data_IF_736139936974
#
_entry.id   IF_736139936974
#
_cell.length_a   1.000
_cell.length_b   1.000
_cell.length_c   1.000
_cell.angle_alpha   90.00
_cell.angle_beta   90.00
_cell.angle_gamma   90.00
#
_symmetry.space_group_name_H-M   'P 1'
#
loop_
_entity.id
_entity.type
_entity.pdbx_description
1 polymer ?
#
# COMPACT_ATOMS: atom_id res chain seq x y z
N UNK A 1 -42.15 19.59 -20.01
CA UNK A 1 -41.60 21.07 -20.70
C UNK A 1 -42.83 21.16 -21.77
N UNK A 2 -43.47 22.55 -21.51
CA UNK A 2 -44.42 23.33 -22.10
C UNK A 2 -43.91 24.01 -23.09
N UNK A 3 -43.87 23.86 -23.85
CA UNK A 3 -43.68 25.00 -25.61
C UNK A 3 -45.27 25.17 -25.90
N UNK A 4 -46.17 26.75 -25.81
CA UNK A 4 -46.70 27.21 -26.22
C UNK A 4 -46.78 28.36 -27.19
N UNK A 5 -45.19 28.88 -26.98
CA UNK A 5 -45.69 29.74 -28.70
C UNK A 5 -45.27 28.94 -29.83
N UNK A 6 -45.24 29.31 -31.13
CA UNK A 6 -44.87 29.25 -32.20
C UNK A 6 -42.88 29.77 -32.38
N UNK A 7 -42.16 28.82 -32.81
CA UNK A 7 -42.35 28.15 -33.88
C UNK A 7 -42.59 26.56 -32.98
N UNK A 8 -42.60 26.63 -31.93
CA UNK A 8 -42.21 25.20 -30.96
C UNK A 8 -43.57 24.42 -30.84
N UNK A 9 -44.92 25.51 -31.06
CA UNK A 9 -46.12 24.34 -30.21
C UNK A 9 -46.21 23.27 -30.92
N UNK A 10 -45.64 22.96 -32.24
CA UNK A 10 -46.02 22.02 -33.06
C UNK A 10 -45.26 20.97 -32.40
N UNK A 11 -44.36 20.85 -31.96
CA UNK A 11 -43.35 19.90 -31.45
C UNK A 11 -43.63 19.85 -29.59
N UNK A 12 -44.43 20.54 -28.35
CA UNK A 12 -45.17 19.94 -27.63
C UNK A 12 -45.81 18.54 -27.37
N UNK A 13 -45.32 18.27 -26.26
CA UNK A 13 -46.21 17.36 -26.00
C UNK A 13 -47.51 17.62 -25.09
N UNK A 14 -47.29 18.98 -24.73
CA UNK A 14 -48.28 19.60 -23.50
C UNK A 14 -49.08 20.96 -24.67
N UNK A 15 -50.49 20.44 -24.94
CA UNK A 15 -50.86 21.69 -25.74
C UNK A 15 -51.66 22.47 -24.28
N UNK A 16 -52.07 23.87 -24.03
CA UNK A 16 -53.29 24.16 -23.77
C UNK A 16 -54.41 23.74 -24.11
N UNK A 17 -54.99 23.22 -22.57
CA UNK A 17 -56.35 22.12 -22.61
C UNK A 17 -56.31 20.80 -22.60
N UNK A 18 -55.01 20.27 -22.81
CA UNK A 18 -54.70 18.98 -22.87
C UNK A 18 -52.89 17.87 -23.01
N UNK A 19 -53.02 16.92 -23.45
CA UNK A 19 -52.05 16.30 -24.27
C UNK A 19 -52.02 16.54 -25.72
N UNK A 20 -50.96 16.37 -26.95
CA UNK A 20 -50.86 16.05 -27.74
C UNK A 20 -51.62 14.65 -27.91
N UNK A 21 -52.39 14.47 -29.77
CA UNK A 21 -52.33 13.05 -29.86
C UNK A 21 -51.34 11.76 -29.96
N UNK A 22 -50.03 12.88 -30.91
CA UNK A 22 -48.61 11.79 -30.66
C UNK A 22 -48.18 11.84 -29.65
N UNK A 23 -48.84 12.52 -28.25
CA UNK A 23 -48.21 12.48 -26.66
C UNK A 23 -48.99 10.83 -26.65
N UNK A 24 -50.24 10.98 -26.60
CA UNK A 24 -50.77 9.55 -26.32
C UNK A 24 -50.78 8.73 -27.34
N UNK A 25 -49.98 9.12 -28.52
CA UNK A 25 -49.53 7.91 -29.48
C UNK A 25 -48.44 7.35 -28.98
N UNK A 26 -47.35 7.82 -28.38
CA UNK A 26 -46.05 7.64 -27.84
C UNK A 26 -46.00 6.56 -26.66
N UNK A 27 -47.18 7.26 -26.22
CA UNK A 27 -47.08 6.76 -24.74
C UNK A 27 -47.78 5.22 -24.74
N UNK A 28 -48.96 4.81 -25.45
CA UNK A 28 -49.16 3.62 -25.46
C UNK A 28 -48.80 2.54 -26.35
N UNK A 29 -48.06 3.12 -27.28
CA UNK A 29 -45.91 2.11 -27.77
C UNK A 29 -45.79 1.70 -26.93
N UNK A 30 -46.22 0.56 -26.81
CA UNK A 30 -45.64 -1.15 -26.27
C UNK A 30 -43.52 -0.61 -26.02
N UNK A 31 -43.58 -0.37 -25.30
CA UNK A 31 -41.89 -0.18 -24.99
C UNK A 31 -41.47 -1.69 -24.83
N UNK A 32 -40.72 -1.59 -26.24
CA UNK A 32 -39.84 -3.42 -25.85
C UNK A 32 -38.74 -2.63 -25.07
N UNK A 33 -38.33 -3.16 -23.88
CA UNK A 33 -36.91 -2.69 -23.57
C UNK A 33 -35.51 -3.44 -24.37
N UNK A 34 -35.68 -2.46 -25.24
CA UNK A 34 -33.67 -2.72 -25.86
C UNK A 34 -32.60 -2.90 -24.66
N UNK A 35 -31.96 -3.99 -25.19
CA UNK A 35 -30.64 -4.60 -24.44
C UNK A 35 -29.89 -4.40 -25.50
N UNK A 36 -29.40 -3.37 -25.61
CA UNK A 36 -28.37 -3.23 -27.10
C UNK A 36 -27.13 -3.56 -26.35
N UNK A 37 -26.50 -4.15 -27.34
CA UNK A 37 -25.59 -4.82 -27.47
C UNK A 37 -24.06 -3.45 -26.81
N UNK A 38 -23.56 -3.52 -25.92
CA UNK A 38 -22.91 -2.32 -25.38
C UNK A 38 -21.46 -2.28 -25.78
N UNK A 39 -20.39 -1.93 -26.02
CA UNK A 39 -19.41 -2.10 -26.75
C UNK A 39 -18.41 -2.27 -25.07
N UNK A 40 -17.61 -3.00 -24.58
CA UNK A 40 -17.22 -3.42 -23.70
C UNK A 40 -15.73 -2.71 -24.30
N UNK A 41 -15.29 -1.59 -23.44
CA UNK A 41 -13.66 -1.47 -24.14
C UNK A 41 -12.72 -0.50 -22.87
N UNK A 42 -11.81 -0.83 -22.51
CA UNK A 42 -10.59 0.22 -21.92
C UNK A 42 -9.74 -0.28 -21.48
N UNK A 43 -9.20 0.08 -20.51
CA UNK A 43 -7.46 -0.03 -19.86
C UNK A 43 -7.51 -0.24 -19.04
N UNK A 44 -6.69 -1.13 -17.77
CA UNK A 44 -6.38 -1.68 -16.75
C UNK A 44 -5.24 -1.88 -16.17
N UNK A 45 -4.43 -1.06 -15.66
CA UNK A 45 -3.20 -1.09 -14.98
C UNK A 45 -2.97 -1.35 -14.05
N UNK A 46 -1.92 -1.84 -13.59
CA UNK A 46 -1.09 -1.94 -12.63
C UNK A 46 0.46 -2.35 -12.59
N UNK A 47 1.00 -1.85 -11.21
CA UNK A 47 2.80 -1.98 -11.41
C UNK A 47 2.65 -3.26 -10.07
N UNK A 48 3.36 -4.03 -10.48
CA UNK A 48 3.56 -5.37 -9.89
C UNK A 48 4.99 -5.30 -9.72
N UNK A 49 5.66 -5.87 -8.61
CA UNK A 49 7.22 -5.81 -8.79
C UNK A 49 7.40 -7.71 -8.94
N UNK A 50 8.71 -7.43 -9.56
CA UNK A 50 9.14 -8.86 -10.14
C UNK A 50 9.48 -9.92 -8.98
N UNK A 51 9.47 -9.45 -7.62
CA UNK A 51 9.96 -10.04 -6.31
C UNK A 51 9.07 -9.25 -5.08
N UNK A 52 8.65 -10.46 -4.76
CA UNK A 52 7.93 -10.55 -3.19
C UNK A 52 8.74 -11.21 -1.60
N UNK A 53 8.09 -10.73 -0.80
CA UNK A 53 8.77 -11.69 0.44
C UNK A 53 6.97 -12.70 0.43
N UNK A 54 7.95 -13.84 1.41
CA UNK A 54 6.87 -14.91 1.60
C UNK A 54 5.98 -14.44 2.80
N UNK A 55 4.92 -14.98 3.41
CA UNK A 55 3.85 -14.51 4.24
C UNK A 55 4.07 -12.87 4.68
N UNK A 56 3.73 -12.23 3.13
CA UNK A 56 3.56 -10.76 3.32
C UNK A 56 2.51 -10.10 2.85
N UNK A 57 1.99 -8.86 3.48
CA UNK A 57 0.86 -8.13 2.74
C UNK A 57 1.18 -6.67 2.01
N UNK A 58 1.02 -6.98 0.68
CA UNK A 58 0.96 -5.92 -0.01
C UNK A 58 -0.39 -5.23 -0.29
N UNK A 59 -0.04 -4.07 -0.73
CA UNK A 59 -1.36 -3.02 -1.27
C UNK A 59 -0.66 -2.35 -2.46
N UNK A 60 -1.61 -2.87 -3.50
CA UNK A 60 -1.35 -2.34 -4.75
C UNK A 60 -2.57 -1.57 -5.23
N UNK A 61 -2.11 -0.19 -6.46
CA UNK A 61 -3.16 0.79 -6.48
C UNK A 61 -3.11 0.06 -8.72
N UNK A 62 -4.73 -0.23 -8.80
CA UNK A 62 -4.96 -0.34 -9.98
C UNK A 62 -5.92 0.17 -10.41
N UNK A 63 -5.22 0.88 -11.99
CA UNK A 63 -6.01 1.57 -12.62
C UNK A 63 -7.02 1.63 -13.69
N UNK A 64 -8.33 1.51 -13.65
CA UNK A 64 -9.02 1.18 -14.08
C UNK A 64 -9.51 2.34 -14.96
N UNK A 65 -9.62 2.28 -16.23
CA UNK A 65 -10.08 3.54 -17.50
C UNK A 65 -11.38 2.63 -18.44
N UNK A 66 -12.51 3.30 -18.16
CA UNK A 66 -13.20 2.63 -18.93
C UNK A 66 -13.47 3.48 -20.67
N UNK A 67 -13.64 3.21 -21.41
CA UNK A 67 -13.29 3.38 -23.25
C UNK A 67 -14.74 3.48 -23.92
N UNK A 68 -15.47 2.17 -23.44
CA UNK A 68 -17.09 1.73 -24.02
C UNK A 68 -18.13 2.19 -23.14
N UNK A 69 -19.13 2.05 -23.90
CA UNK A 69 -20.14 2.54 -23.89
C UNK A 69 -21.39 1.99 -22.49
N UNK A 70 -20.44 1.51 -21.64
CA UNK A 70 -21.07 1.05 -20.66
C UNK A 70 -21.02 1.50 -19.20
N UNK A 71 -21.67 1.71 -18.39
CA UNK A 71 -21.32 2.33 -17.00
C UNK A 71 -20.78 1.01 -16.05
N UNK A 72 -19.73 1.12 -15.62
CA UNK A 72 -18.53 0.01 -14.58
C UNK A 72 -19.52 0.11 -13.53
N UNK A 73 -20.37 -0.81 -12.69
CA UNK A 73 -20.44 -1.11 -11.06
C UNK A 73 -20.68 -2.31 -11.04
N UNK A 74 -20.50 -2.71 -9.56
CA UNK A 74 -20.76 -3.60 -8.97
C UNK A 74 -22.24 -3.95 -9.31
N UNK A 75 -23.58 -2.90 -9.19
CA UNK A 75 -24.65 -2.79 -9.40
C UNK A 75 -24.99 -3.91 -10.89
N UNK A 76 -24.60 -3.43 -11.92
CA UNK A 76 -24.37 -3.83 -12.91
C UNK A 76 -24.14 -4.96 -13.59
N UNK A 77 -23.31 -5.68 -12.48
CA UNK A 77 -22.38 -6.66 -12.65
C UNK A 77 -21.25 -6.82 -12.59
N UNK A 78 -20.49 -5.80 -12.63
CA UNK A 78 -19.09 -5.63 -12.88
C UNK A 78 -18.48 -5.91 -11.41
N UNK A 79 -17.16 -7.05 -11.93
CA UNK A 79 -16.34 -7.11 -10.80
C UNK A 79 -15.22 -7.41 -11.10
N UNK A 80 -14.30 -7.00 -10.18
CA UNK A 80 -12.27 -6.87 -10.09
C UNK A 80 -12.06 -8.26 -9.77
N UNK A 81 -11.17 -9.01 -10.12
CA UNK A 81 -10.91 -10.57 -9.28
C UNK A 81 -9.32 -10.47 -10.08
N UNK A 82 -8.56 -10.79 -9.15
CA UNK A 82 -7.31 -11.78 -9.55
C UNK A 82 -7.29 -12.81 -9.81
N UNK A 83 -6.42 -13.79 -10.60
CA UNK A 83 -6.20 -14.90 -11.14
C UNK A 83 -4.97 -15.22 -10.55
N UNK A 84 -4.69 -16.32 -10.47
CA UNK A 84 -3.29 -16.49 -9.67
C UNK A 84 -3.36 -18.22 -10.16
N UNK A 85 -2.14 -18.64 -10.41
CA UNK A 85 -1.79 -20.15 -10.58
C UNK A 85 -1.25 -20.69 -9.34
N UNK A 86 -1.91 -20.72 -8.36
CA UNK A 86 -1.87 -21.11 -6.90
C UNK A 86 -2.65 -20.52 -5.97
N UNK A 87 -3.63 -21.57 -5.24
CA UNK A 87 -4.03 -20.94 -4.15
C UNK A 87 -4.02 -20.44 -2.76
N UNK A 88 -2.59 -20.65 -2.21
CA UNK A 88 -2.35 -20.36 -1.89
C UNK A 88 -2.04 -18.33 -1.36
N UNK A 89 -2.07 -17.83 -2.92
CA UNK A 89 -2.27 -16.36 -2.53
C UNK A 89 -3.74 -16.01 -2.37
N UNK A 90 -3.58 -15.00 -1.34
CA UNK A 90 -4.68 -14.67 -0.54
C UNK A 90 -5.23 -13.31 -1.27
N UNK A 91 -6.34 -12.69 -2.07
CA UNK A 91 -6.29 -11.39 -2.35
C UNK A 91 -7.33 -10.74 -1.74
N UNK A 92 -7.52 -9.29 -1.25
CA UNK A 92 -8.91 -8.61 -0.87
C UNK A 92 -9.03 -7.81 -2.26
N UNK A 93 -9.81 -7.91 -3.24
CA UNK A 93 -10.36 -6.79 -4.16
C UNK A 93 -11.48 -6.06 -3.74
N UNK A 94 -11.59 -4.41 -3.61
CA UNK A 94 -12.75 -4.11 -3.29
C UNK A 94 -13.86 -3.78 -4.38
N UNK A 95 -14.76 -3.57 -4.43
CA UNK A 95 -16.17 -3.78 -5.28
C UNK A 95 -15.68 -2.55 -6.22
N UNK A 96 -16.18 -2.65 -8.05
CA UNK A 96 -16.39 -1.61 -8.76
C UNK A 96 -17.00 -0.63 -8.43
N UNK A 97 -16.35 0.37 -8.15
CA UNK A 97 -17.16 1.38 -8.27
C UNK A 97 -17.79 2.23 -9.42
N UNK A 98 -18.39 3.04 -9.03
CA UNK A 98 -18.86 3.89 -10.94
C UNK A 98 -18.40 4.41 -11.67
N UNK A 99 -17.69 3.74 -12.76
CA UNK A 99 -16.79 4.14 -13.74
C UNK A 99 -17.61 4.66 -14.94
N UNK A 100 -17.76 5.91 -15.26
CA UNK A 100 -18.35 6.03 -16.40
C UNK A 100 -17.95 6.31 -17.33
N UNK A 101 -18.45 6.03 -18.65
CA UNK A 101 -17.95 6.02 -20.18
C UNK A 101 -16.54 7.03 -20.28
N UNK A 102 -15.61 7.00 -20.32
CA UNK A 102 -14.31 7.60 -20.66
C UNK A 102 -13.75 8.47 -19.15
N UNK A 103 -14.31 7.99 -17.99
CA UNK A 103 -13.89 8.08 -17.08
C UNK A 103 -12.61 6.84 -16.28
N UNK A 104 -11.47 7.55 -15.93
CA UNK A 104 -10.62 6.90 -15.02
C UNK A 104 -11.13 6.54 -13.64
N UNK A 105 -10.67 5.47 -12.59
CA UNK A 105 -11.06 5.20 -11.09
C UNK A 105 -9.40 4.69 -10.83
N UNK A 106 -8.80 4.70 -9.89
CA UNK A 106 -7.77 4.02 -9.13
C UNK A 106 -8.50 3.37 -7.55
N UNK A 107 -8.34 2.22 -7.77
CA UNK A 107 -8.51 1.34 -6.26
C UNK A 107 -7.42 0.71 -5.87
N UNK A 108 -7.43 0.23 -4.53
CA UNK A 108 -6.27 -0.58 -3.37
C UNK A 108 -6.57 -1.92 -4.02
N UNK A 109 -5.98 -2.35 -4.22
CA UNK A 109 -6.27 -4.03 -3.98
C UNK A 109 -5.01 -4.60 -3.06
N UNK A 110 -5.40 -5.34 -2.14
CA UNK A 110 -4.48 -6.40 -1.25
C UNK A 110 -4.17 -7.86 -1.58
N UNK A 111 -2.40 -8.08 -1.31
CA UNK A 111 -2.08 -9.36 -1.77
C UNK A 111 -1.03 -9.52 -0.61
N UNK A 112 -1.88 -10.86 -0.37
CA UNK A 112 -1.28 -11.32 0.76
C UNK A 112 0.02 -13.01 -0.13
N UNK A 113 1.27 -12.90 0.49
CA UNK A 113 1.77 -13.95 -0.27
C UNK A 113 1.85 -15.37 0.71
N UNK A 114 1.93 -16.04 -0.47
CA UNK A 114 1.92 -17.63 0.13
C UNK A 114 3.33 -17.85 1.25
N UNK A 115 3.41 -18.67 1.70
CA UNK A 115 4.16 -19.04 2.87
C UNK A 115 5.93 -19.90 2.67
N UNK A 116 5.75 -20.25 1.44
CA UNK A 116 6.59 -21.08 0.74
C UNK A 116 7.26 -20.44 -0.15
N UNK A 117 8.92 -19.94 -0.35
CA UNK A 117 9.14 -19.17 -1.74
C UNK A 117 9.06 -20.16 -3.07
N UNK A 118 8.10 -19.60 -3.81
CA UNK A 118 7.74 -20.44 -5.52
C UNK A 118 7.78 -18.88 -6.10
N UNK A 119 7.46 -19.54 -7.42
CA UNK A 119 7.15 -18.68 -8.46
C UNK A 119 5.58 -18.31 -8.74
N UNK A 120 4.88 -17.48 -8.58
CA UNK A 120 3.61 -17.23 -8.90
C UNK A 120 3.29 -16.12 -9.92
N UNK A 121 2.37 -16.53 -10.08
CA UNK A 121 1.80 -15.67 -11.90
C UNK A 121 0.63 -15.05 -11.55
N UNK A 122 0.54 -13.28 -11.73
CA UNK A 122 -1.18 -13.04 -11.47
C UNK A 122 -1.59 -12.32 -12.52
N UNK A 123 -2.90 -12.32 -12.68
CA UNK A 123 -3.88 -11.64 -13.83
C UNK A 123 -4.75 -11.20 -13.31
N UNK A 124 -4.95 -9.94 -13.35
CA UNK A 124 -5.96 -9.03 -12.63
C UNK A 124 -7.27 -9.28 -14.19
N UNK A 125 -8.45 -9.44 -13.46
CA UNK A 125 -9.40 -9.72 -14.46
C UNK A 125 -10.68 -8.56 -14.13
N UNK A 126 -11.38 -8.21 -14.85
CA UNK A 126 -12.79 -7.43 -15.27
C UNK A 126 -13.23 -8.24 -15.79
N UNK A 127 -14.67 -8.37 -14.54
CA UNK A 127 -15.58 -9.10 -15.50
C UNK A 127 -17.25 -8.57 -15.23
N UNK A 128 -17.85 -9.16 -15.99
CA UNK A 128 -19.38 -8.80 -16.40
C UNK A 128 -20.05 -10.08 -16.13
N UNK A 129 -21.04 -9.85 -14.81
CA UNK A 129 -21.85 -11.41 -14.70
C UNK A 129 -20.90 -12.74 -14.81
N UNK A 130 -19.64 -12.31 -14.12
CA UNK A 130 -18.53 -13.15 -14.51
C UNK A 130 -17.85 -13.89 -15.68
N UNK A 131 -18.36 -12.96 -16.89
CA UNK A 131 -17.70 -13.49 -18.14
C UNK A 131 -16.52 -12.21 -18.10
N UNK A 132 -15.15 -12.90 -18.50
CA UNK A 132 -13.78 -12.02 -18.62
C UNK A 132 -14.70 -10.98 -19.87
N UNK A 133 -14.31 -9.98 -18.98
CA UNK A 133 -14.18 -7.82 -20.20
C UNK A 133 -13.08 -7.85 -20.45
N UNK A 134 -11.89 -8.15 -19.72
CA UNK A 134 -10.80 -7.38 -19.69
C UNK A 134 -9.88 -8.05 -18.87
N UNK A 135 -8.79 -8.32 -19.42
CA UNK A 135 -7.68 -8.73 -18.42
C UNK A 135 -6.14 -8.12 -18.56
N UNK A 136 -5.16 -7.81 -17.42
CA UNK A 136 -4.02 -7.54 -17.66
C UNK A 136 -3.12 -8.52 -18.61
N UNK A 137 -1.73 -8.39 -18.76
CA UNK A 137 -1.08 -9.36 -19.35
C UNK A 137 -0.76 -10.43 -17.70
N UNK A 138 -0.11 -11.23 -18.11
CA UNK A 138 0.02 -12.27 -16.78
C UNK A 138 1.77 -11.58 -16.41
N UNK A 139 1.86 -11.04 -14.97
CA UNK A 139 2.53 -11.33 -14.01
C UNK A 139 3.25 -12.13 -13.36
N UNK A 140 4.77 -12.27 -13.46
CA UNK A 140 5.29 -13.66 -13.08
C UNK A 140 6.33 -12.92 -11.85
N UNK A 141 5.79 -13.37 -10.35
CA UNK A 141 6.38 -12.40 -9.51
C UNK A 141 6.83 -13.88 -8.59
N UNK A 142 8.23 -13.58 -8.25
CA UNK A 142 9.05 -14.20 -7.02
C UNK A 142 8.55 -14.30 -5.95
N UNK A 143 8.43 -15.04 -5.08
CA UNK A 143 8.40 -14.76 -3.74
C UNK A 143 9.44 -15.73 -2.93
N UNK A 144 10.44 -14.96 -2.38
CA UNK A 144 11.60 -15.08 -1.72
C UNK A 144 11.48 -15.70 -0.01
N UNK A 145 12.30 -15.92 0.26
CA UNK A 145 12.41 -16.12 1.87
C UNK A 145 12.54 -14.56 2.26
N UNK A 146 12.18 -14.59 3.62
CA UNK A 146 12.56 -13.44 4.24
C UNK A 146 14.05 -12.81 4.66
N UNK A 147 13.96 -11.44 4.11
CA UNK A 147 15.19 -10.99 4.42
C UNK A 147 16.21 -10.52 5.60
N UNK A 148 16.95 -10.34 6.25
CA UNK A 148 17.03 -10.06 6.96
C UNK A 148 18.37 -8.85 7.03
N UNK A 149 19.09 -7.92 8.34
CA UNK A 149 19.39 -6.94 8.66
C UNK A 149 20.86 -7.39 9.03
N UNK A 150 21.73 -7.05 8.94
CA UNK A 150 22.95 -6.55 10.18
C UNK A 150 23.02 -4.98 10.04
N UNK A 151 22.60 -4.58 11.21
CA UNK A 151 22.95 -3.12 11.51
C UNK A 151 24.12 -2.66 12.14
N UNK A 152 25.04 -2.26 12.06
CA UNK A 152 26.54 -2.02 12.56
C UNK A 152 26.52 -0.63 12.82
N UNK A 153 26.66 -0.43 14.59
CA UNK A 153 26.72 1.07 14.94
C UNK A 153 27.51 0.58 16.07
N UNK A 154 28.00 2.07 17.06
CA UNK A 154 29.30 1.67 18.09
C UNK A 154 27.61 2.82 19.39
N UNK A 155 28.19 2.49 20.40
CA UNK A 155 26.96 3.96 21.28
C UNK A 155 28.42 4.10 22.19
N UNK A 156 28.26 5.76 21.79
CA UNK A 156 29.50 6.95 22.98
C UNK A 156 29.16 6.59 24.29
N UNK A 157 30.00 6.37 25.21
CA UNK A 157 31.54 6.42 25.00
C UNK A 157 32.37 5.29 24.76
N UNK A 158 31.13 4.22 24.91
CA UNK A 158 31.43 2.65 25.33
C UNK A 158 32.66 2.19 23.86
N UNK A 159 33.32 1.38 24.79
CA UNK A 159 35.24 0.76 22.96
C UNK A 159 33.70 -0.57 22.71
N UNK A 160 32.93 -1.28 23.97
CA UNK A 160 32.67 -2.47 23.17
C UNK A 160 30.83 -1.96 23.42
N UNK A 161 30.24 -1.94 22.18
CA UNK A 161 29.04 -1.55 22.28
C UNK A 161 28.40 -2.61 22.01
N UNK A 162 27.86 -3.06 23.54
CA UNK A 162 26.81 -4.00 23.73
C UNK A 162 25.59 -3.32 24.43
N UNK A 163 24.08 -3.96 24.40
CA UNK A 163 22.98 -2.92 24.70
C UNK A 163 22.31 -3.92 24.02
N UNK A 164 20.63 -3.34 25.32
CA UNK A 164 19.49 -4.73 25.27
C UNK A 164 18.62 -3.70 24.61
N UNK A 165 17.02 -4.21 23.92
CA UNK A 165 15.48 -3.60 24.12
C UNK A 165 16.15 -1.91 23.23
N UNK A 166 16.82 -2.27 22.11
CA UNK A 166 16.71 -1.56 20.93
C UNK A 166 15.20 -2.28 20.03
N UNK A 167 14.39 -1.22 19.13
CA UNK A 167 13.56 -1.02 18.22
C UNK A 167 14.20 -0.28 17.02
N UNK A 168 13.85 -1.36 16.06
CA UNK A 168 14.46 -1.28 14.43
C UNK A 168 13.26 -0.96 13.81
N UNK A 169 12.82 -0.05 12.95
CA UNK A 169 11.55 0.13 12.36
C UNK A 169 11.90 0.84 10.75
N UNK A 170 11.40 0.05 9.90
CA UNK A 170 11.45 0.20 8.55
C UNK A 170 10.27 1.62 8.21
N UNK A 171 10.54 2.44 7.06
CA UNK A 171 9.56 3.05 6.59
C UNK A 171 9.76 3.61 4.75
N UNK A 172 8.73 2.90 4.34
CA UNK A 172 8.70 3.11 2.71
C UNK A 172 8.69 4.53 2.31
N UNK A 173 9.09 4.70 1.13
CA UNK A 173 9.39 5.92 0.75
C UNK A 173 7.97 6.68 0.68
N UNK A 174 6.81 6.22 0.73
CA UNK A 174 5.77 7.36 0.93
C UNK A 174 5.69 7.54 2.75
N UNK A 175 6.77 7.02 3.59
CA UNK A 175 6.63 7.30 4.76
C UNK A 175 5.85 6.49 5.49
N UNK A 176 5.04 5.73 5.24
CA UNK A 176 4.53 4.34 6.15
C UNK A 176 5.18 3.19 6.38
N UNK A 177 4.93 2.90 7.57
CA UNK A 177 6.02 2.17 8.70
C UNK A 177 5.39 0.58 8.30
N UNK A 178 6.28 0.21 7.34
CA UNK A 178 6.08 -1.58 7.01
C UNK A 178 6.70 -2.41 7.44
N UNK A 179 7.40 -1.96 8.48
CA UNK A 179 7.89 -2.94 9.96
C UNK A 179 8.22 -2.05 11.11
N UNK A 180 7.93 -3.51 12.47
CA UNK A 180 8.63 -3.07 13.38
C UNK A 180 8.95 -4.17 13.73
N UNK A 181 9.83 -3.83 14.84
CA UNK A 181 10.79 -5.14 15.38
C UNK A 181 11.38 -4.44 16.91
N UNK A 182 10.71 -4.93 18.25
CA UNK A 182 11.40 -4.55 19.14
C UNK A 182 12.36 -5.38 20.33
N UNK A 183 12.56 -5.37 20.97
CA UNK A 183 13.18 -6.27 22.04
C UNK A 183 14.74 -6.59 21.34
N UNK A 184 15.16 -6.06 20.94
CA UNK A 184 16.85 -6.52 20.09
C UNK A 184 18.13 -6.28 20.69
N UNK A 185 18.60 -7.14 20.65
CA UNK A 185 19.87 -7.13 21.42
C UNK A 185 21.20 -6.58 20.38
N UNK A 186 22.02 -5.48 20.99
CA UNK A 186 23.39 -5.23 20.50
C UNK A 186 24.42 -5.85 20.82
N UNK A 187 25.43 -6.62 20.11
CA UNK A 187 26.09 -7.44 20.43
C UNK A 187 27.29 -7.08 19.51
N UNK A 188 28.61 -6.68 20.24
CA UNK A 188 29.76 -5.93 19.70
C UNK A 188 29.48 -4.74 18.09
N UNK A 189 28.55 -4.00 18.70
CA UNK A 189 28.12 -3.42 17.89
C UNK A 189 27.44 -3.51 16.71
N UNK A 190 26.51 -4.75 16.80
CA UNK A 190 26.14 -5.56 15.38
C UNK A 190 24.38 -5.63 15.94
N UNK A 191 23.39 -5.42 15.66
CA UNK A 191 22.03 -5.65 15.80
C UNK A 191 22.04 -6.33 14.91
N UNK A 192 21.19 -7.74 15.22
CA UNK A 192 20.75 -8.35 13.63
C UNK A 192 19.36 -8.46 13.85
N UNK A 193 18.53 -8.16 12.83
CA UNK A 193 16.90 -8.03 12.95
C UNK A 193 16.65 -9.63 11.94
N UNK A 194 16.21 -10.59 11.78
CA UNK A 194 15.77 -11.61 11.17
C UNK A 194 14.17 -11.48 10.73
N UNK A 195 13.89 -12.37 9.56
CA UNK A 195 12.52 -12.43 9.23
C UNK A 195 11.61 -11.20 9.24
N UNK A 196 12.66 -10.33 8.14
CA UNK A 196 11.97 -8.41 7.51
C UNK A 196 10.82 -9.26 6.82
N UNK A 197 9.61 -9.21 7.19
CA UNK A 197 8.26 -8.62 6.19
C UNK A 197 7.57 -7.66 5.36
N UNK A 198 6.80 -7.30 4.71
CA UNK A 198 5.95 -6.41 3.94
C UNK A 198 6.84 -5.41 3.61
N UNK A 199 7.97 -6.10 2.91
CA UNK A 199 9.14 -5.23 2.00
C UNK A 199 9.20 -5.35 0.89
N UNK A 200 9.58 -4.85 -0.29
CA UNK A 200 9.73 -5.24 -2.04
C UNK A 200 11.36 -4.91 -2.39
N UNK A 201 11.69 -6.17 -2.08
CA UNK A 201 12.99 -6.32 -2.54
C UNK A 201 13.52 -5.38 -3.65
N UNK A 202 14.85 -4.67 -3.77
CA UNK A 202 15.42 -3.67 -4.39
C UNK A 202 14.46 -2.03 -4.15
N UNK A 203 13.62 -2.10 -3.15
CA UNK A 203 13.46 -0.67 -2.85
C UNK A 203 14.16 -0.09 -1.95
N UNK A 204 13.59 1.02 -1.94
CA UNK A 204 14.81 2.13 -0.71
C UNK A 204 13.78 2.22 0.47
N UNK A 205 14.20 1.78 1.67
CA UNK A 205 13.70 2.29 2.84
C UNK A 205 14.51 2.76 3.69
N UNK A 206 13.55 3.37 4.36
CA UNK A 206 14.61 4.60 6.01
C UNK A 206 14.21 3.65 6.80
N UNK A 207 15.69 3.43 7.43
CA UNK A 207 15.73 2.28 8.77
C UNK A 207 15.77 2.86 9.96
N UNK A 208 15.21 2.85 10.66
CA UNK A 208 15.59 3.64 12.08
C UNK A 208 15.51 3.18 13.28
N UNK A 209 16.74 2.96 13.78
CA UNK A 209 17.12 2.71 15.11
C UNK A 209 16.43 3.27 16.14
N UNK A 210 16.24 2.56 17.09
CA UNK A 210 15.39 3.64 18.41
C UNK A 210 15.94 2.54 19.48
N UNK A 211 16.36 3.31 20.57
CA UNK A 211 17.03 2.43 22.14
C UNK A 211 16.98 3.53 23.00
N UNK A 212 16.55 3.52 24.23
CA UNK A 212 16.67 4.33 25.48
C UNK A 212 18.29 4.29 25.96
N UNK A 213 18.72 5.30 25.90
CA UNK A 213 18.74 6.70 26.09
C UNK A 213 19.22 7.24 24.75
N UNK A 214 19.25 6.80 23.93
CA UNK A 214 19.91 7.18 23.06
C UNK A 214 18.86 8.20 21.81
N UNK A 215 19.64 9.40 21.14
CA UNK A 215 19.15 9.77 20.22
C UNK A 215 18.33 8.63 19.08
N UNK A 216 17.97 9.01 18.44
CA UNK A 216 17.04 7.62 17.18
C UNK A 216 18.28 7.84 16.12
N UNK A 217 18.88 6.68 15.31
CA UNK A 217 19.49 6.47 14.55
C UNK A 217 18.95 6.29 12.86
N UNK A 218 18.83 6.87 11.91
CA UNK A 218 17.88 6.40 10.66
C UNK A 218 19.45 6.70 9.53
N UNK A 219 18.78 5.85 8.46
CA UNK A 219 19.46 6.05 7.34
C UNK A 219 18.86 5.48 6.55
N UNK A 220 18.94 5.89 4.61
CA UNK A 220 17.96 5.59 3.69
C UNK A 220 19.06 4.03 2.91
N UNK A 221 18.53 3.17 2.65
CA UNK A 221 19.25 2.08 1.90
C UNK A 221 18.21 1.56 1.25
N UNK A 222 18.44 0.78 0.07
CA UNK A 222 17.89 -0.52 -0.47
C UNK A 222 18.04 -1.84 -0.05
N UNK A 223 16.96 -2.05 0.10
CA UNK A 223 17.14 -3.51 0.95
C UNK A 223 17.11 -4.64 -0.09
N UNK A 224 18.11 -5.83 -0.12
CA UNK A 224 17.73 -7.06 -0.85
C UNK A 224 17.48 -7.98 -0.10
N UNK A 225 17.05 -9.40 -1.26
CA UNK A 225 16.92 -10.35 -0.78
C UNK A 225 18.63 -10.91 0.39
N UNK A 226 18.20 -11.74 1.31
CA UNK A 226 18.95 -12.60 1.97
C UNK A 226 19.70 -11.72 3.11
N UNK A 227 20.78 -11.85 3.55
CA UNK A 227 21.58 -10.42 4.80
C UNK A 227 21.86 -8.95 4.15
N UNK A 228 21.48 -8.44 4.37
CA UNK A 228 21.58 -6.86 4.29
C UNK A 228 22.78 -6.50 5.25
N UNK A 229 23.67 -5.49 4.75
CA UNK A 229 24.41 -4.89 5.94
C UNK A 229 24.57 -3.29 5.65
N UNK A 230 24.06 -3.00 6.64
CA UNK A 230 23.40 -1.23 7.11
C UNK A 230 24.88 -0.82 8.44
N UNK A 231 24.77 0.69 8.03
CA UNK A 231 25.66 1.11 9.07
C UNK A 231 25.24 2.73 9.63
N UNK A 232 25.20 2.36 10.29
CA UNK A 232 24.50 3.85 11.35
C UNK A 232 25.35 4.72 12.23
N UNK A 233 25.37 5.78 12.23
CA UNK A 233 25.54 7.01 12.92
C UNK A 233 26.02 6.39 14.41
N UNK A 234 26.77 6.52 15.58
CA UNK A 234 27.47 6.27 16.68
C UNK A 234 25.81 6.49 17.17
N UNK A 235 25.25 5.58 17.97
CA UNK A 235 24.53 6.40 19.47
C UNK A 235 24.75 7.31 20.19
N UNK A 236 23.96 8.12 20.35
CA UNK A 236 24.79 9.52 21.74
C UNK A 236 23.63 9.32 22.63
N UNK A 237 23.62 9.57 24.36
CA UNK A 237 23.21 8.72 25.39
C UNK A 237 22.59 10.40 25.93
N UNK A 238 21.92 11.37 25.27
CA UNK A 238 21.10 12.61 25.39
C UNK A 238 19.70 12.62 24.94
N UNK A 239 18.91 11.62 25.17
CA UNK A 239 17.76 11.61 24.75
C UNK A 239 17.27 10.77 26.09
N UNK A 240 17.15 11.38 27.60
CA UNK A 240 17.21 11.63 28.43
C UNK A 240 15.75 11.18 29.20
N UNK A 241 14.62 11.95 28.85
CA UNK A 241 13.18 11.45 28.72
C UNK A 241 12.48 10.46 27.85
N UNK A 242 13.28 10.19 27.08
CA UNK A 242 12.98 9.47 26.29
C UNK A 242 11.66 9.98 25.15
N UNK A 243 11.67 10.90 24.77
CA UNK A 243 10.73 12.06 23.85
C UNK A 243 11.37 11.46 22.03
N UNK A 244 12.76 11.01 21.65
CA UNK A 244 13.69 10.81 20.78
C UNK A 244 14.08 12.32 20.13
N UNK A 245 14.19 13.76 20.55
CA UNK A 245 15.11 14.18 20.43
C UNK A 245 15.66 14.70 21.48
N UNK A 246 16.54 15.54 21.41
CA UNK A 246 17.54 16.26 22.31
C UNK A 246 16.83 17.75 22.54
N UNK A 247 16.67 18.26 23.69
CA UNK A 247 15.90 19.56 24.12
C UNK A 247 16.30 19.40 25.13
N UNK A 248 15.78 20.49 26.49
CA UNK A 248 16.37 21.26 27.23
C UNK A 248 15.47 20.46 29.00
N UNK A 249 14.72 19.32 27.92
CA UNK A 249 14.04 18.43 29.47
C UNK A 249 15.06 17.51 29.36
N UNK A 250 15.83 17.27 28.67
CA UNK A 250 16.74 15.57 28.40
C UNK A 250 17.84 16.37 29.54
N UNK A 251 18.12 17.62 29.13
CA UNK A 251 19.78 18.49 30.18
C UNK A 251 18.98 18.23 31.90
N UNK A 252 17.76 18.54 32.10
CA UNK A 252 17.18 18.86 33.27
C UNK A 252 16.63 17.40 33.65
N UNK A 253 16.50 16.39 33.29
CA UNK A 253 15.90 14.73 33.28
C UNK A 253 17.96 14.70 33.58
N UNK A 254 18.77 14.90 32.83
CA UNK A 254 20.11 14.16 33.30
C UNK A 254 20.83 14.64 34.44
N UNK A 255 20.49 15.95 34.91
CA UNK A 255 21.19 16.89 36.36
C UNK A 255 20.35 16.31 37.17
N UNK A 256 18.41 15.54 37.60
CA UNK A 256 18.14 15.27 38.15
C UNK A 256 18.19 13.64 38.53
N UNK A 257 18.51 13.09 37.59
CA UNK A 257 19.36 11.51 37.52
C UNK A 257 20.43 11.44 37.37
N UNK A 258 21.65 11.68 38.07
CA UNK A 258 22.62 11.70 38.10
C UNK A 258 23.32 10.24 37.81
N UNK A 259 22.47 9.03 37.74
CA UNK A 259 22.83 8.12 37.12
C UNK A 259 22.96 8.09 35.88
N UNK A 260 22.92 8.94 34.96
CA UNK A 260 22.95 9.66 33.29
C UNK A 260 24.34 9.59 33.28
N UNK A 261 25.50 10.62 34.35
CA UNK A 261 26.49 11.05 33.92
C UNK A 261 27.05 9.67 33.76
N UNK A 262 26.93 8.46 34.46
CA UNK A 262 27.79 7.07 34.58
C UNK A 262 27.47 6.70 32.83
N UNK A 263 26.81 6.97 32.45
CA UNK A 263 27.06 6.71 30.45
C UNK A 263 27.61 7.21 29.77
N UNK A 264 28.41 8.51 29.88
CA UNK A 264 29.38 9.23 29.54
C UNK A 264 30.75 8.87 30.10
N UNK A 265 31.33 8.18 30.91
CA UNK A 265 32.35 7.14 31.34
C UNK A 265 32.71 6.04 30.70
N UNK A 266 33.31 6.01 29.50
CA UNK A 266 34.09 4.90 28.94
C UNK A 266 34.24 3.42 30.02
N UNK A 267 33.23 2.82 30.13
CA UNK A 267 33.36 1.78 31.32
C UNK A 267 33.99 0.90 30.09
N UNK A 268 35.08 -0.16 30.68
CA UNK A 268 35.54 -1.07 29.75
C UNK A 268 35.80 -2.01 31.15
N UNK A 269 34.74 -3.29 31.07
CA UNK A 269 35.20 -4.82 31.93
C UNK A 269 34.01 -4.17 33.30
N UNK A 270 32.71 -4.98 33.37
CA UNK A 270 32.66 -6.10 34.71
C UNK A 270 32.15 -7.35 33.24
#
# INVERSE_FOLDING_TARGET
FKYLSEPFIGFSWKKDGGYSAQYNTVKDLQKKKGNPEQIQKGTMEISLPDMLIARSTYHFSVSLKNEGQALWNQEDGYTLSIKSNTDEVKTLVPDVRKIRPFEEDRMNITIKTPAKPQTIELTLLLKKNDEVIMETKKHTIKIEPFPSLAIKTSIFPKMVSNGEDFEVQLFNTDQELVFSKKGLSMRKGTILVENIADIIPGHWYRIVLIGYPYIPRQEIQVIYKGVNKITLKRLLPFDADGNGRMNLNDLKEMIMNPQFFLRFIPWNQL
#
